data_IF_749689670900
#
_entry.id   IF_749689670900
#
_cell.length_a   1.000
_cell.length_b   1.000
_cell.length_c   1.000
_cell.angle_alpha   90.00
_cell.angle_beta   90.00
_cell.angle_gamma   90.00
#
_symmetry.space_group_name_H-M   'P 1'
#
loop_
_entity.id
_entity.type
_entity.pdbx_description
1 polymer ?
#
# COMPACT_ATOMS: atom_id res chain seq x y z
N UNK A 1 27.46 5.87 -3.70
CA UNK A 1 26.68 4.51 -3.16
C UNK A 1 27.21 4.10 -2.09
N UNK A 2 26.38 3.83 -1.38
CA UNK A 2 26.37 3.63 0.10
C UNK A 2 26.34 1.84 0.04
N UNK A 3 27.36 1.08 0.56
CA UNK A 3 27.25 -0.31 0.50
C UNK A 3 26.76 -0.24 2.00
N UNK A 4 25.62 -1.16 2.19
CA UNK A 4 25.00 -1.47 3.11
C UNK A 4 26.01 -2.66 3.96
N UNK A 5 25.87 -2.12 5.26
CA UNK A 5 27.53 -2.59 6.31
C UNK A 5 26.92 -4.37 6.80
N UNK A 6 25.60 -4.44 6.79
CA UNK A 6 24.83 -5.88 6.67
C UNK A 6 25.60 -7.10 5.74
N UNK A 7 25.49 -8.37 6.17
CA UNK A 7 26.25 -9.81 5.45
C UNK A 7 25.16 -9.53 4.57
N UNK A 8 25.67 -10.28 3.07
CA UNK A 8 25.03 -10.32 1.72
C UNK A 8 24.65 -11.83 1.98
N UNK A 9 23.65 -12.36 1.79
CA UNK A 9 23.13 -14.24 1.59
C UNK A 9 23.60 -14.15 0.36
N UNK A 10 22.99 -15.40 -0.74
CA UNK A 10 23.21 -15.22 -2.28
C UNK A 10 22.04 -14.49 -2.68
N UNK A 11 20.63 -14.34 -2.19
CA UNK A 11 19.74 -13.53 -2.46
C UNK A 11 20.11 -12.10 -2.84
N UNK A 12 21.16 -11.41 -2.14
CA UNK A 12 21.28 -10.15 -1.57
C UNK A 12 22.46 -10.10 -2.86
N UNK A 13 23.33 -10.61 -2.71
CA UNK A 13 24.43 -10.57 -4.01
C UNK A 13 23.97 -10.45 -5.53
N UNK A 14 22.87 -11.72 -5.90
CA UNK A 14 22.53 -11.74 -7.07
C UNK A 14 21.54 -10.19 -7.55
N UNK A 15 20.77 -9.63 -6.01
CA UNK A 15 20.32 -8.05 -6.34
C UNK A 15 21.33 -7.41 -6.73
N UNK A 16 22.01 -7.32 -6.13
CA UNK A 16 23.90 -6.30 -5.92
C UNK A 16 23.89 -6.16 -7.09
N UNK A 17 24.19 -7.35 -8.07
CA UNK A 17 24.79 -7.35 -9.10
C UNK A 17 23.91 -7.23 -10.48
N UNK A 18 22.96 -7.87 -10.60
CA UNK A 18 21.76 -7.92 -11.95
C UNK A 18 20.46 -7.07 -11.29
N UNK A 19 20.27 -7.19 -10.10
CA UNK A 19 18.89 -6.59 -9.61
C UNK A 19 18.94 -5.23 -10.55
N UNK A 20 19.29 -4.08 -11.18
CA UNK A 20 19.33 -3.36 -11.90
C UNK A 20 19.03 -4.00 -13.39
N UNK A 21 19.73 -4.49 -13.80
CA UNK A 21 19.28 -5.58 -15.35
C UNK A 21 17.54 -5.90 -15.27
N UNK A 22 17.59 -6.65 -14.59
CA UNK A 22 16.08 -7.43 -14.26
C UNK A 22 15.42 -6.23 -14.52
N UNK A 23 15.33 -5.28 -13.51
CA UNK A 23 14.34 -4.18 -13.55
C UNK A 23 13.85 -3.49 -14.74
N UNK A 24 15.39 -3.31 -15.45
CA UNK A 24 15.55 -2.91 -16.97
C UNK A 24 14.41 -3.62 -18.03
N UNK A 25 14.23 -4.92 -17.11
CA UNK A 25 12.97 -5.89 -18.21
C UNK A 25 11.89 -5.51 -18.42
N UNK A 26 11.67 -4.56 -17.06
CA UNK A 26 10.38 -3.59 -16.38
C UNK A 26 10.10 -3.04 -17.58
N UNK A 27 8.95 -2.67 -18.00
CA UNK A 27 8.36 -1.47 -18.34
C UNK A 27 8.31 -0.51 -17.69
N UNK A 28 9.57 0.44 -17.26
CA UNK A 28 9.58 1.58 -16.32
C UNK A 28 10.58 2.40 -16.49
N UNK A 29 10.05 4.30 -16.28
CA UNK A 29 11.18 5.00 -16.33
C UNK A 29 12.71 4.75 -16.21
N UNK A 30 14.00 4.81 -16.38
CA UNK A 30 15.17 4.40 -15.83
C UNK A 30 15.82 5.52 -15.02
N UNK A 31 14.78 6.89 -14.57
CA UNK A 31 14.71 6.83 -13.06
C UNK A 31 14.18 6.66 -11.97
N UNK A 32 13.16 5.38 -12.24
CA UNK A 32 12.43 4.67 -11.47
C UNK A 32 13.39 3.58 -11.00
N UNK A 33 14.30 3.08 -11.78
CA UNK A 33 15.12 1.41 -11.33
C UNK A 33 16.23 1.79 -9.69
N UNK A 34 16.54 3.07 -9.93
CA UNK A 34 17.34 2.92 -9.13
C UNK A 34 16.59 3.28 -7.69
N UNK A 35 15.50 3.71 -7.91
CA UNK A 35 14.53 4.34 -6.75
C UNK A 35 14.17 2.68 -5.99
N UNK A 36 13.63 2.28 -7.09
CA UNK A 36 13.10 0.64 -6.70
C UNK A 36 14.08 -0.17 -6.07
N UNK A 37 15.42 -0.13 -6.97
CA UNK A 37 16.72 -0.98 -6.55
C UNK A 37 16.61 -1.03 -5.48
N UNK A 38 17.17 0.58 -4.73
CA UNK A 38 17.21 0.48 -3.26
C UNK A 38 16.02 -0.06 -2.22
N UNK A 39 14.93 0.95 -2.52
CA UNK A 39 13.69 0.28 -1.61
C UNK A 39 13.42 -1.04 -1.68
N UNK A 40 13.62 -2.41 -2.71
CA UNK A 40 13.15 -3.11 -2.75
C UNK A 40 14.85 -4.38 -1.89
N UNK A 41 15.84 -3.60 -2.12
CA UNK A 41 17.09 -4.13 -1.13
C UNK A 41 16.88 -4.03 0.17
N UNK A 42 16.60 -2.94 0.84
CA UNK A 42 15.82 -2.25 1.82
C UNK A 42 14.94 -3.21 2.67
N UNK A 43 13.54 -3.03 2.05
CA UNK A 43 12.52 -3.74 2.48
C UNK A 43 11.72 -4.75 2.31
N UNK A 44 12.95 -5.59 1.42
CA UNK A 44 12.41 -6.97 0.76
C UNK A 44 13.87 -7.86 1.05
N UNK A 45 14.82 -7.78 -0.16
CA UNK A 45 16.15 -8.39 0.13
C UNK A 45 16.91 -8.61 1.84
N UNK A 46 17.15 -7.25 2.01
CA UNK A 46 18.08 -7.49 3.55
C UNK A 46 17.27 -7.94 4.53
N UNK A 47 16.39 -7.96 4.70
CA UNK A 47 15.07 -9.28 5.88
C UNK A 47 15.62 -10.92 5.53
N UNK A 48 15.16 -11.13 4.38
CA UNK A 48 16.06 -12.60 3.47
C UNK A 48 17.32 -12.61 3.68
N UNK A 49 18.25 -12.09 3.47
CA UNK A 49 19.49 -11.95 4.14
C UNK A 49 19.87 -12.08 5.37
N UNK A 50 19.48 -11.15 6.03
CA UNK A 50 19.89 -11.35 7.81
C UNK A 50 18.90 -12.75 8.03
N UNK A 51 18.22 -12.78 7.82
CA UNK A 51 17.77 -14.11 8.29
C UNK A 51 18.59 -15.44 8.09
N UNK A 52 18.90 -15.47 6.71
CA UNK A 52 19.87 -16.42 5.87
C UNK A 52 21.28 -16.52 6.68
N UNK A 53 21.96 -15.63 7.25
CA UNK A 53 23.28 -15.24 7.47
C UNK A 53 22.98 -15.54 9.47
N UNK A 54 21.61 -15.95 9.53
CA UNK A 54 21.77 -16.05 10.67
C UNK A 54 21.76 -14.44 11.94
N UNK A 55 21.93 -13.41 11.30
CA UNK A 55 21.77 -11.93 12.02
C UNK A 55 20.69 -11.36 12.52
N UNK A 56 19.16 -11.96 11.48
CA UNK A 56 18.06 -11.84 12.30
C UNK A 56 17.76 -13.29 12.46
N UNK A 57 17.09 -13.32 14.07
CA UNK A 57 16.08 -14.53 14.01
C UNK A 57 14.74 -14.13 14.37
N UNK A 58 13.53 -13.89 13.47
CA UNK A 58 12.50 -13.82 14.05
C UNK A 58 12.32 -14.22 15.28
N UNK A 59 11.04 -13.85 15.96
CA UNK A 59 10.72 -14.26 17.56
C UNK A 59 9.11 -13.65 17.28
N UNK A 60 8.46 -14.58 18.74
CA UNK A 60 6.83 -14.28 18.88
C UNK A 60 6.37 -15.31 17.88
N UNK A 61 5.20 -14.75 18.11
CA UNK A 61 3.92 -16.22 17.38
C UNK A 61 4.50 -15.63 15.63
N UNK A 62 4.45 -14.57 15.10
CA UNK A 62 4.83 -14.64 14.11
C UNK A 62 5.80 -15.57 13.21
N UNK A 63 6.94 -15.70 13.86
CA UNK A 63 8.43 -16.38 13.37
C UNK A 63 8.18 -17.00 12.51
N UNK A 64 6.93 -18.59 12.38
CA UNK A 64 6.78 -19.69 11.38
C UNK A 64 6.48 -18.84 10.34
N UNK A 65 5.70 -17.41 9.91
CA UNK A 65 5.14 -16.90 9.09
C UNK A 65 5.86 -16.42 8.14
N UNK A 66 7.30 -16.13 8.05
CA UNK A 66 8.25 -15.70 7.04
C UNK A 66 7.85 -16.68 5.77
N UNK A 67 8.46 -15.31 5.22
CA UNK A 67 8.42 -16.20 3.74
C UNK A 67 9.79 -17.02 3.66
N UNK A 68 11.01 -17.05 4.04
CA UNK A 68 11.71 -17.83 4.25
C UNK A 68 11.23 -19.03 4.97
N UNK A 69 10.83 -18.89 6.16
CA UNK A 69 10.10 -20.19 6.53
C UNK A 69 8.88 -20.97 5.90
N UNK A 70 8.15 -20.20 5.35
CA UNK A 70 7.13 -20.57 5.01
C UNK A 70 7.53 -21.38 3.13
N UNK A 71 8.65 -21.15 2.37
CA UNK A 71 8.75 -22.12 1.16
C UNK A 71 9.66 -22.88 1.59
N UNK A 72 10.55 -23.01 3.51
CA UNK A 72 11.11 -24.07 3.75
C UNK A 72 10.11 -25.25 4.00
N UNK A 73 9.02 -25.20 4.35
CA UNK A 73 8.10 -25.88 4.84
C UNK A 73 6.95 -27.22 3.94
N UNK A 74 7.64 -26.04 2.64
CA UNK A 74 7.12 -26.93 1.34
C UNK A 74 8.41 -28.31 1.08
N UNK A 75 9.40 -27.95 1.45
CA UNK A 75 10.74 -29.13 1.26
C UNK A 75 9.54 -30.59 1.76
N UNK A 76 10.22 -32.00 0.91
CA UNK A 76 9.54 -33.44 1.17
C UNK A 76 10.06 -33.49 2.47
N UNK A 77 9.16 -34.14 3.49
CA UNK A 77 9.20 -35.05 4.80
C UNK A 77 10.63 -36.03 4.32
N UNK A 78 10.89 -36.47 5.56
CA UNK A 78 12.30 -37.26 5.71
C UNK A 78 12.02 -38.67 5.33
N UNK A 79 10.41 -39.22 5.05
CA UNK A 79 10.28 -40.51 4.54
C UNK A 79 9.87 -41.12 3.11
N UNK A 80 9.81 -39.13 2.27
CA UNK A 80 9.39 -39.38 1.11
C UNK A 80 10.25 -40.38 0.18
N UNK A 81 9.82 -40.94 -0.34
CA UNK A 81 10.07 -42.00 -1.43
C UNK A 81 10.70 -41.69 -2.82
N UNK A 82 9.84 -40.90 -3.21
CA UNK A 82 9.70 -40.05 -4.59
C UNK A 82 11.33 -39.53 -5.28
N UNK A 83 11.88 -40.06 -5.87
CA UNK A 83 13.07 -39.49 -6.13
C UNK A 83 13.17 -38.23 -7.01
N UNK A 84 11.97 -37.70 -7.49
CA UNK A 84 11.35 -36.30 -8.20
C UNK A 84 10.97 -35.28 -7.07
N UNK A 85 10.43 -35.97 -5.75
CA UNK A 85 9.76 -34.93 -4.76
C UNK A 85 10.49 -33.81 -4.77
N UNK A 86 11.66 -33.49 -4.26
CA UNK A 86 12.89 -32.53 -4.47
C UNK A 86 12.72 -31.42 -5.44
N UNK A 87 12.68 -31.63 -6.94
CA UNK A 87 12.87 -31.01 -7.46
C UNK A 87 11.50 -30.47 -7.94
N UNK A 88 9.75 -31.10 -7.76
CA UNK A 88 9.01 -30.47 -7.90
C UNK A 88 8.54 -29.51 -6.40
N UNK A 89 9.10 -30.22 -5.60
CA UNK A 89 8.94 -28.98 -4.34
C UNK A 89 10.02 -28.03 -4.43
N UNK A 90 11.62 -27.65 -5.03
CA UNK A 90 12.17 -27.01 -5.43
C UNK A 90 11.30 -25.71 -6.63
N UNK A 91 10.74 -26.64 -7.70
CA UNK A 91 9.93 -25.72 -8.81
C UNK A 91 8.25 -24.98 -7.78
N UNK A 92 8.16 -25.46 -7.09
CA UNK A 92 6.99 -25.22 -6.50
C UNK A 92 7.36 -23.57 -5.94
N UNK A 93 8.15 -24.05 -5.13
CA UNK A 93 8.84 -22.74 -3.90
C UNK A 93 9.44 -21.67 -5.01
N UNK A 94 10.12 -21.75 -6.34
CA UNK A 94 10.49 -20.75 -7.17
C UNK A 94 9.45 -20.04 -7.55
N UNK A 95 8.17 -20.79 -7.83
CA UNK A 95 7.17 -19.81 -8.58
C UNK A 95 6.69 -19.24 -7.57
N UNK A 96 6.31 -19.50 -6.10
CA UNK A 96 6.34 -18.78 -5.52
C UNK A 96 6.85 -17.67 -5.18
N UNK A 97 8.12 -17.80 -4.71
CA UNK A 97 9.02 -17.11 -4.41
C UNK A 97 9.24 -15.94 -5.40
N UNK A 98 8.93 -16.47 -6.51
CA UNK A 98 8.79 -15.55 -7.95
C UNK A 98 7.47 -13.91 -7.98
N UNK A 99 6.55 -15.60 -7.85
CA UNK A 99 5.58 -14.35 -7.64
C UNK A 99 5.49 -13.33 -7.05
N UNK A 100 6.00 -13.07 -5.59
CA UNK A 100 6.35 -12.04 -4.27
C UNK A 100 6.84 -11.09 -4.46
N UNK A 101 8.55 -11.58 -5.12
CA UNK A 101 9.43 -10.79 -5.98
C UNK A 101 8.39 -9.81 -6.92
N UNK A 102 8.03 -10.34 -7.84
CA UNK A 102 7.43 -9.55 -8.85
C UNK A 102 6.40 -8.84 -8.16
N UNK A 103 5.37 -8.71 -7.72
CA UNK A 103 4.28 -8.48 -7.26
C UNK A 103 4.99 -7.46 -6.27
N UNK A 104 5.92 -7.43 -5.87
CA UNK A 104 6.50 -6.54 -4.57
C UNK A 104 7.37 -5.35 -5.83
N UNK A 105 8.05 -5.43 -6.78
CA UNK A 105 8.39 -4.95 -7.75
C UNK A 105 7.23 -4.14 -8.41
N UNK A 106 6.15 -5.00 -8.74
CA UNK A 106 5.53 -4.27 -9.25
C UNK A 106 4.35 -2.91 -8.80
N UNK A 107 4.20 -3.34 -7.54
CA UNK A 107 3.60 -2.27 -6.31
C UNK A 107 4.39 -1.14 -6.25
N UNK A 108 6.10 -1.14 -5.83
CA UNK A 108 7.04 0.12 -5.79
C UNK A 108 6.56 0.75 -7.23
N UNK A 109 6.48 0.35 -8.36
CA UNK A 109 6.38 0.93 -9.60
C UNK A 109 5.50 1.75 -9.50
N UNK A 110 4.23 0.53 -9.14
CA UNK A 110 2.58 1.69 -8.96
C UNK A 110 2.59 2.53 -8.34
N UNK A 111 2.99 2.46 -6.93
CA UNK A 111 3.39 3.45 -6.11
C UNK A 111 4.47 4.96 -6.61
N UNK A 112 5.12 4.71 -7.20
CA UNK A 112 5.85 6.31 -7.75
C UNK A 112 5.00 6.47 -9.28
N UNK A 113 4.55 5.81 -10.16
CA UNK A 113 3.29 6.33 -11.23
C UNK A 113 2.02 7.18 -9.87
N UNK A 114 1.95 6.37 -9.05
CA UNK A 114 1.01 7.21 -8.24
C UNK A 114 1.07 8.52 -7.84
N UNK A 115 2.50 8.71 -7.50
CA UNK A 115 3.07 10.14 -6.80
C UNK A 115 2.81 10.99 -7.74
N UNK A 116 3.35 10.60 -8.71
CA UNK A 116 3.18 12.16 -9.54
C UNK A 116 2.00 12.79 -10.29
N UNK A 117 0.67 11.14 -9.96
CA UNK A 117 -0.65 11.84 -10.26
C UNK A 117 -1.14 12.67 -8.97
N UNK A 118 -0.87 12.31 -7.91
CA UNK A 118 -1.58 12.43 -6.74
C UNK A 118 -1.09 13.96 -6.34
N UNK A 119 0.61 14.22 -6.71
CA UNK A 119 1.11 15.50 -7.30
C UNK A 119 0.74 16.92 -8.10
N UNK A 120 0.23 16.12 -8.86
CA UNK A 120 -0.82 17.15 -10.00
C UNK A 120 -1.92 17.38 -9.31
N UNK A 121 -2.95 16.35 -8.44
CA UNK A 121 -4.17 16.43 -7.98
C UNK A 121 -4.01 17.67 -6.91
N UNK A 122 -2.93 17.18 -5.99
CA UNK A 122 -2.31 18.33 -4.81
C UNK A 122 -2.18 19.88 -5.37
N UNK A 123 -1.78 20.14 -6.43
CA UNK A 123 -1.60 21.53 -6.67
C UNK A 123 -3.12 21.73 -7.58
N UNK A 124 -3.77 20.79 -8.46
CA UNK A 124 -4.86 21.10 -9.11
C UNK A 124 -5.75 21.89 -7.56
N UNK A 125 -5.67 21.11 -6.57
CA UNK A 125 -6.77 21.26 -4.91
C UNK A 125 -6.41 22.56 -4.57
N UNK A 126 -5.19 23.32 -4.55
CA UNK A 126 -4.62 24.47 -3.66
C UNK A 126 -4.85 24.58 -2.32
N UNK A 127 -5.64 25.71 -2.38
CA UNK A 127 -6.43 25.39 -0.75
C UNK A 127 -7.21 24.69 -0.14
N UNK A 128 -8.34 23.80 -1.00
CA UNK A 128 -9.11 23.03 -0.61
C UNK A 128 -8.59 21.90 0.53
N UNK A 129 -9.81 21.68 1.00
CA UNK A 129 -9.53 20.71 2.46
C UNK A 129 -9.76 18.88 1.67
N UNK A 130 -10.27 19.18 0.57
CA UNK A 130 -10.81 17.90 0.20
C UNK A 130 -9.66 17.63 -1.52
N UNK A 131 -8.37 16.58 -1.36
CA UNK A 131 -8.24 16.30 -2.57
C UNK A 131 -9.08 15.08 -3.09
N UNK A 132 -9.62 15.30 -4.65
CA UNK A 132 -9.90 14.50 -5.79
C UNK A 132 -8.98 13.59 -6.49
N UNK A 133 -8.84 12.41 -6.51
CA UNK A 133 -7.90 11.85 -7.65
C UNK A 133 -9.07 11.36 -8.66
N UNK A 134 -8.53 10.76 -10.03
CA UNK A 134 -8.93 10.38 -10.53
C UNK A 134 -9.14 8.93 -10.66
N UNK A 135 -8.66 8.31 -10.21
CA UNK A 135 -9.10 6.66 -9.58
C UNK A 135 -8.38 6.52 -8.07
N UNK A 136 -8.88 5.52 -7.46
CA UNK A 136 -8.25 4.90 -6.41
C UNK A 136 -6.73 4.34 -6.63
N UNK A 137 -6.16 5.07 -5.72
CA UNK A 137 -4.37 5.01 -5.94
C UNK A 137 -3.66 5.14 -4.38
N UNK A 138 -2.26 4.82 -4.14
CA UNK A 138 -1.90 5.01 -2.96
C UNK A 138 -1.39 6.61 -3.30
N UNK A 139 -1.80 7.65 -2.06
CA UNK A 139 -1.80 8.63 -2.00
C UNK A 139 -0.90 9.57 -0.66
N UNK A 140 -0.97 8.40 0.19
CA UNK A 140 -0.73 9.02 1.54
C UNK A 140 0.90 9.82 1.59
N UNK A 141 1.82 8.66 0.70
CA UNK A 141 3.20 9.47 0.86
C UNK A 141 3.33 10.60 -0.21
N UNK A 142 2.69 10.45 -0.93
CA UNK A 142 3.02 12.00 -1.83
C UNK A 142 2.17 12.94 -1.38
N UNK A 143 0.96 12.87 -0.39
CA UNK A 143 0.20 14.29 0.23
C UNK A 143 1.50 14.43 1.78
N UNK A 144 2.06 13.33 2.51
CA UNK A 144 3.16 14.11 3.30
C UNK A 144 4.25 14.58 2.77
N UNK A 145 5.35 14.07 1.99
CA UNK A 145 6.06 14.83 0.99
C UNK A 145 5.86 15.96 0.71
N UNK A 146 5.00 16.31 -0.21
CA UNK A 146 3.97 17.30 -0.69
C UNK A 146 3.87 18.81 0.55
N UNK A 147 4.21 17.80 2.19
CA UNK A 147 3.74 19.06 2.98
C UNK A 147 2.08 19.52 2.72
N UNK A 148 1.47 18.53 1.92
CA UNK A 148 -0.03 19.37 2.00
C UNK A 148 -0.96 19.06 3.59
N UNK A 149 -0.71 19.90 4.56
CA UNK A 149 -1.41 19.68 5.74
C UNK A 149 -2.64 19.97 6.07
N UNK A 150 -3.22 20.69 4.88
CA UNK A 150 -4.38 21.59 4.67
C UNK A 150 -5.24 20.73 4.67
N UNK A 151 -5.14 19.44 3.48
CA UNK A 151 -6.10 18.73 3.10
C UNK A 151 -6.16 17.38 4.33
N UNK A 152 -7.93 16.98 4.81
CA UNK A 152 -8.69 16.34 5.45
C UNK A 152 -9.02 15.29 5.16
N UNK A 153 -9.66 15.22 3.54
CA UNK A 153 -9.95 14.10 2.52
C UNK A 153 -9.96 14.07 1.68
N UNK A 154 -9.77 12.67 0.74
CA UNK A 154 -9.37 12.65 -0.79
C UNK A 154 -10.84 11.51 -1.08
N UNK A 155 -11.79 11.97 -2.54
CA UNK A 155 -12.55 11.42 -2.98
C UNK A 155 -11.85 11.09 -4.23
N UNK A 156 -12.18 9.78 -4.31
CA UNK A 156 -11.69 8.85 -5.73
C UNK A 156 -12.99 7.80 -6.06
N UNK A 157 -13.14 7.59 -7.49
CA UNK A 157 -14.11 6.46 -7.89
C UNK A 157 -13.54 5.27 -7.98
N UNK A 158 -14.59 4.35 -7.22
CA UNK A 158 -14.34 2.80 -7.31
C UNK A 158 -14.80 2.33 -8.36
N UNK A 159 -15.01 1.26 -8.64
CA UNK A 159 -15.65 0.16 -9.65
C UNK A 159 -17.10 0.39 -9.66
N UNK A 160 -17.27 0.39 -9.16
CA UNK A 160 -19.42 1.04 -8.85
C UNK A 160 -19.77 2.11 -7.99
N UNK A 161 -18.81 3.20 -6.96
CA UNK A 161 -19.32 3.93 -6.31
C UNK A 161 -18.27 4.99 -6.50
N UNK A 162 -18.37 5.83 -5.46
CA UNK A 162 -17.25 6.80 -4.92
C UNK A 162 -16.75 6.64 -3.68
N UNK A 163 -15.54 7.01 -3.40
CA UNK A 163 -14.79 6.71 -2.40
C UNK A 163 -14.54 8.06 -1.66
N UNK A 164 -15.11 8.55 -0.18
CA UNK A 164 -14.40 9.75 0.62
C UNK A 164 -13.80 8.61 1.73
N UNK A 165 -12.46 9.26 1.78
CA UNK A 165 -11.56 8.66 2.66
C UNK A 165 -11.25 9.77 3.77
N UNK A 166 -10.74 9.72 5.10
CA UNK A 166 -9.47 10.70 5.81
C UNK A 166 -8.42 10.36 5.04
N UNK A 167 -8.08 11.17 5.86
CA UNK A 167 -5.83 11.59 5.75
C UNK A 167 -5.96 11.15 7.11
N UNK A 168 -4.69 10.29 7.40
CA UNK A 168 -4.03 10.11 8.52
C UNK A 168 -2.97 10.92 8.74
N UNK A 169 -2.87 11.22 10.50
CA UNK A 169 -2.10 12.16 10.70
C UNK A 169 -0.18 12.06 10.59
N UNK A 170 -0.13 10.54 10.32
CA UNK A 170 1.36 9.82 9.92
C UNK A 170 0.76 8.19 9.43
N UNK A 171 2.20 8.01 9.09
CA UNK A 171 2.23 6.82 8.49
C UNK A 171 2.02 5.17 8.75
N UNK A 172 2.42 5.25 10.06
CA UNK A 172 2.33 4.33 11.24
C UNK A 172 1.14 4.41 12.42
N UNK A 173 0.46 5.35 12.37
CA UNK A 173 -0.85 5.47 13.30
C UNK A 173 -1.82 5.49 12.55
N UNK A 174 -3.25 5.07 13.58
CA UNK A 174 -4.36 4.89 12.75
C UNK A 174 -5.43 6.29 13.07
N UNK A 175 -4.23 7.28 13.54
CA UNK A 175 -4.90 8.76 14.00
C UNK A 175 -4.95 9.00 12.58
N UNK A 176 -6.39 9.82 12.39
CA UNK A 176 -6.47 10.65 11.61
C UNK A 176 -6.92 12.40 11.57
N UNK A 177 -6.52 13.05 10.49
CA UNK A 177 -6.37 14.71 10.90
C UNK A 177 -7.96 15.21 10.76
N UNK A 178 -8.81 14.23 10.39
CA UNK A 178 -10.40 14.58 10.65
C UNK A 178 -11.32 13.49 10.15
N UNK A 179 -11.67 12.97 11.30
CA UNK A 179 -13.02 11.97 11.09
C UNK A 179 -14.44 12.30 10.64
N UNK A 180 -14.66 11.74 10.02
CA UNK A 180 -16.30 11.60 9.33
C UNK A 180 -17.00 11.99 10.15
N UNK A 181 -18.32 12.91 9.91
CA UNK A 181 -19.17 13.16 10.71
C UNK A 181 -19.56 12.20 12.01
N UNK A 182 -19.86 12.40 12.68
CA UNK A 182 -20.43 11.79 13.96
C UNK A 182 -21.58 10.80 13.59
N UNK A 183 -22.90 11.23 13.27
CA UNK A 183 -24.19 10.73 13.08
C UNK A 183 -23.87 9.90 11.93
N UNK A 184 -22.89 10.11 11.18
CA UNK A 184 -22.95 9.02 9.97
C UNK A 184 -22.51 7.72 10.54
N UNK A 185 -21.89 7.47 11.59
CA UNK A 185 -20.86 6.10 11.82
C UNK A 185 -21.73 4.64 11.69
N UNK A 186 -21.38 3.78 11.04
CA UNK A 186 -22.05 2.82 10.66
C UNK A 186 -23.57 2.90 9.78
N UNK A 187 -24.49 3.97 9.09
CA UNK A 187 -25.01 4.07 8.71
C UNK A 187 -24.91 3.54 7.07
N UNK A 188 -26.06 3.20 6.65
CA UNK A 188 -26.18 2.87 5.27
C UNK A 188 -27.50 3.30 4.09
N UNK A 189 -26.87 3.50 3.28
CA UNK A 189 -28.39 3.66 2.22
C UNK A 189 -29.37 4.74 2.58
N UNK A 190 -30.82 4.57 2.52
CA UNK A 190 -32.05 5.50 3.11
C UNK A 190 -31.46 6.18 4.70
N UNK A 191 -31.20 5.56 5.56
CA UNK A 191 -30.57 5.99 6.65
C UNK A 191 -29.75 7.12 6.93
N UNK A 192 -28.52 6.42 6.21
CA UNK A 192 -27.32 7.64 5.62
C UNK A 192 -27.94 8.86 4.91
N UNK A 193 -28.56 9.09 3.73
CA UNK A 193 -29.32 9.82 2.92
C UNK A 193 -30.06 10.55 4.05
N UNK A 194 -30.80 9.98 5.03
CA UNK A 194 -31.49 10.90 5.93
C UNK A 194 -30.93 11.88 6.42
N UNK A 195 -29.96 11.49 7.43
CA UNK A 195 -28.96 11.82 8.31
C UNK A 195 -28.46 13.12 8.07
N UNK A 196 -27.56 12.73 6.45
CA UNK A 196 -26.32 13.75 5.57
C UNK A 196 -27.49 14.53 4.88
N UNK A 197 -29.12 14.33 4.32
CA UNK A 197 -29.35 15.45 3.11
C UNK A 197 -28.56 15.16 2.33
N UNK A 198 -28.17 14.07 1.43
CA UNK A 198 -27.50 13.79 0.24
C UNK A 198 -28.20 12.55 -0.11
N UNK A 199 -28.53 12.52 -1.19
CA UNK A 199 -28.88 11.16 -2.22
C UNK A 199 -28.05 11.11 -2.95
N UNK A 200 -27.96 9.65 -2.69
CA UNK A 200 -26.72 8.58 -3.23
C UNK A 200 -25.66 8.19 -2.26
N UNK A 201 -25.79 8.80 -0.88
CA UNK A 201 -24.96 8.63 0.38
C UNK A 201 -25.10 7.00 0.25
N UNK A 202 -24.13 6.54 0.48
CA UNK A 202 -24.49 4.94 0.24
C UNK A 202 -23.99 4.12 2.06
N UNK A 203 -22.80 4.96 2.57
CA UNK A 203 -22.52 3.58 3.42
C UNK A 203 -21.63 4.67 4.07
N UNK A 204 -21.49 4.46 5.29
CA UNK A 204 -20.38 5.43 6.49
C UNK A 204 -19.72 3.98 7.45
N UNK A 205 -18.34 3.89 7.58
CA UNK A 205 -17.64 2.86 8.18
C UNK A 205 -18.19 3.29 9.75
N UNK A 206 -17.83 2.45 10.55
CA UNK A 206 -18.41 2.74 12.05
C UNK A 206 -17.24 3.68 13.01
N UNK A 207 -16.25 3.30 12.44
CA UNK A 207 -14.56 4.23 12.52
C UNK A 207 -14.89 5.44 12.12
N UNK A 208 -15.76 5.84 11.11
CA UNK A 208 -15.42 7.35 10.83
C UNK A 208 -14.38 7.48 9.79
N UNK A 209 -13.86 6.52 9.76
CA UNK A 209 -12.53 6.72 8.42
C UNK A 209 -12.70 6.63 6.55
N UNK A 210 -13.85 6.04 6.10
CA UNK A 210 -14.10 5.74 4.94
C UNK A 210 -16.08 5.85 4.77
N UNK A 211 -16.31 6.68 4.09
CA UNK A 211 -17.56 6.48 3.55
C UNK A 211 -17.63 6.22 1.84
N UNK A 212 -18.54 5.55 1.14
CA UNK A 212 -19.10 5.59 -0.46
C UNK A 212 -20.14 6.77 -0.56
N UNK A 213 -20.37 7.00 -1.74
CA UNK A 213 -21.60 7.54 -2.60
C UNK A 213 -21.96 6.92 -3.82
N UNK A 214 -23.02 6.69 -4.49
CA UNK A 214 -23.20 6.33 -5.84
C UNK A 214 -22.21 7.34 -7.03
N UNK A 215 -22.12 8.65 -6.59
CA UNK A 215 -21.86 9.32 -7.60
C UNK A 215 -20.84 10.40 -6.99
N UNK A 216 -20.18 10.99 -8.26
CA UNK A 216 -19.15 11.85 -7.69
C UNK A 216 -19.24 12.97 -6.66
N UNK A 217 -20.91 13.69 -7.90
CA UNK A 217 -21.50 14.75 -6.36
C UNK A 217 -21.79 14.70 -5.63
N UNK A 218 -22.33 13.43 -5.09
CA UNK A 218 -22.54 13.00 -3.71
C UNK A 218 -21.62 12.86 -2.67
N UNK A 219 -20.66 12.23 -3.46
CA UNK A 219 -19.14 12.09 -2.97
C UNK A 219 -18.80 13.32 -2.14
N UNK A 220 -18.62 13.68 -3.47
CA UNK A 220 -17.79 15.36 -2.76
C UNK A 220 -19.22 16.69 -2.23
N UNK A 221 -20.25 16.53 -2.12
CA UNK A 221 -21.31 17.15 -1.31
C UNK A 221 -21.07 16.50 0.40
N UNK A 222 -21.03 14.51 0.72
CA UNK A 222 -20.51 14.63 1.78
C UNK A 222 -18.93 15.04 2.41
N UNK A 223 -18.14 15.41 1.16
CA UNK A 223 -16.81 15.71 1.75
C UNK A 223 -16.91 17.23 2.47
N UNK A 224 -18.25 17.55 1.53
CA UNK A 224 -17.91 19.17 1.54
C UNK A 224 -18.86 19.51 3.80
N UNK A 225 -19.66 18.28 3.51
CA UNK A 225 -20.36 18.52 4.66
C UNK A 225 -19.40 18.25 6.03
N UNK A 226 -18.20 16.94 5.85
CA UNK A 226 -17.58 16.53 6.72
C UNK A 226 -16.47 17.09 7.18
N UNK A 227 -15.94 18.58 5.99
CA UNK A 227 -15.10 19.46 6.12
C UNK A 227 -15.63 20.69 6.98
N UNK A 228 -16.95 21.05 6.76
CA UNK A 228 -17.37 21.96 7.56
C UNK A 228 -17.58 21.91 8.93
N UNK A 229 -18.23 20.15 9.29
CA UNK A 229 -17.71 20.24 10.52
C UNK A 229 -16.73 19.48 11.31
N UNK A 230 -15.69 19.47 10.53
CA UNK A 230 -14.45 19.30 11.30
C UNK A 230 -13.40 20.70 11.35
N UNK A 231 -13.97 21.54 10.79
CA UNK A 231 -13.84 23.01 11.13
C UNK A 231 -14.59 23.32 12.11
N UNK A 232 -15.64 23.14 12.81
CA UNK A 232 -16.50 23.84 13.38
C UNK A 232 -16.40 23.30 14.93
N UNK A 233 -15.63 21.87 15.22
CA UNK A 233 -15.22 21.46 16.40
C UNK A 233 -13.67 21.81 16.58
#
# INVERSE_FOLDING_TARGET
>A
MLFRSQPYSSFGLIWKHFGRDYLATYDMPAADIETIHASFDATFVLPIDLTDNGALSPTGPLAPLTLPSLLESLKPVFDETDPEATDRAFHTALAIARSFVEASIAGRAAKLRAEALVQQAIVAAGQSRVLELPLGMPFRAAIVKAGADQLLFVVHPREKDWCLTTIRCDDEGFAVRADLPAAWAGLNGPDLEAVCGIEGASFCHNGRFVAAAKTRDAALAMADLAVREALAA
#
